data_IF_517434448954
#
_entry.id   IF_517434448954
#
_cell.length_a   1.000
_cell.length_b   1.000
_cell.length_c   1.000
_cell.angle_alpha   90.00
_cell.angle_beta   90.00
_cell.angle_gamma   90.00
#
_symmetry.space_group_name_H-M   'P 1'
#
loop_
_entity.id
_entity.type
_entity.pdbx_description
1 polymer ?
#
# COMPACT_ATOMS: atom_id res chain seq x y z
N UNK A 1 50.18 -37.10 -6.18
CA UNK A 1 49.40 -36.44 -7.01
C UNK A 1 47.66 -36.79 -7.36
N UNK A 2 46.83 -35.59 -6.27
CA UNK A 2 45.93 -35.63 -6.20
C UNK A 2 45.22 -34.84 -7.34
N UNK A 3 44.26 -35.62 -8.11
CA UNK A 3 43.19 -34.72 -9.04
C UNK A 3 42.35 -34.05 -8.07
N UNK A 4 42.69 -32.79 -8.04
CA UNK A 4 41.08 -31.78 -7.53
C UNK A 4 40.28 -32.01 -8.84
N UNK A 5 38.85 -32.81 -8.60
CA UNK A 5 37.67 -32.10 -9.56
C UNK A 5 36.95 -31.26 -9.43
N UNK A 6 37.38 -29.87 -9.99
CA UNK A 6 36.27 -29.42 -9.48
C UNK A 6 34.61 -29.63 -9.82
N UNK A 7 33.65 -29.70 -9.16
CA UNK A 7 32.07 -29.99 -9.37
C UNK A 7 31.74 -28.34 -10.20
N UNK A 8 31.87 -28.42 -11.68
CA UNK A 8 31.13 -27.09 -11.76
C UNK A 8 29.72 -27.72 -11.71
N UNK A 9 28.55 -26.19 -10.80
CA UNK A 9 27.63 -26.47 -10.70
C UNK A 9 26.88 -26.19 -11.61
N UNK A 10 26.25 -27.09 -12.26
CA UNK A 10 25.22 -26.60 -13.61
C UNK A 10 24.42 -25.77 -12.57
N UNK A 11 23.87 -24.11 -13.47
CA UNK A 11 23.03 -23.86 -12.89
C UNK A 11 21.78 -24.00 -14.01
N UNK A 12 20.81 -24.45 -13.23
CA UNK A 12 19.59 -24.89 -14.15
C UNK A 12 19.14 -23.68 -14.10
N UNK A 13 18.91 -22.90 -15.61
CA UNK A 13 18.16 -21.97 -16.17
C UNK A 13 16.43 -22.32 -16.26
N UNK A 14 15.75 -21.66 -15.79
CA UNK A 14 14.53 -21.94 -15.63
C UNK A 14 13.96 -22.11 -17.13
N UNK A 15 13.05 -22.80 -17.79
CA UNK A 15 12.04 -22.74 -18.80
C UNK A 15 11.37 -21.53 -19.08
N UNK A 16 11.43 -21.28 -20.46
CA UNK A 16 10.84 -20.03 -20.67
C UNK A 16 9.13 -20.23 -19.97
N UNK A 17 8.43 -21.35 -20.07
CA UNK A 17 6.87 -21.48 -19.13
C UNK A 17 7.25 -21.03 -17.66
N UNK A 18 8.19 -21.71 -17.23
CA UNK A 18 8.34 -21.31 -15.95
C UNK A 18 8.79 -19.60 -15.46
N UNK A 19 9.64 -19.39 -16.34
CA UNK A 19 9.68 -17.62 -16.76
C UNK A 19 8.90 -16.85 -16.25
N UNK A 20 7.74 -17.06 -17.45
CA UNK A 20 6.23 -16.34 -17.55
C UNK A 20 5.48 -16.57 -16.27
N UNK A 21 5.60 -18.01 -15.98
CA UNK A 21 4.66 -17.53 -14.62
C UNK A 21 5.20 -17.07 -13.44
N UNK A 22 6.36 -17.75 -13.39
CA UNK A 22 7.09 -16.37 -11.88
C UNK A 22 7.21 -15.17 -12.51
N UNK A 23 7.16 -14.43 -13.21
CA UNK A 23 6.51 -12.66 -13.94
C UNK A 23 5.22 -12.74 -13.38
N UNK A 24 4.31 -13.52 -13.74
CA UNK A 24 2.85 -13.53 -13.70
C UNK A 24 2.54 -13.66 -11.77
N UNK A 25 3.21 -14.21 -11.05
CA UNK A 25 3.41 -14.91 -9.68
C UNK A 25 3.74 -13.37 -8.82
N UNK A 26 4.84 -12.65 -9.35
CA UNK A 26 5.87 -11.64 -8.47
C UNK A 26 4.60 -10.51 -9.24
N UNK A 27 4.74 -9.95 -9.78
CA UNK A 27 3.57 -9.10 -10.56
C UNK A 27 2.16 -9.16 -9.39
N UNK A 28 1.69 -10.15 -9.32
CA UNK A 28 0.57 -10.78 -8.53
C UNK A 28 0.32 -9.78 -7.12
N UNK A 29 1.96 -10.38 -6.83
CA UNK A 29 2.19 -10.28 -5.03
C UNK A 29 2.23 -8.19 -4.78
N UNK A 30 2.95 -7.82 -5.97
CA UNK A 30 3.28 -6.48 -6.17
C UNK A 30 1.88 -5.76 -5.87
N UNK A 31 1.14 -6.32 -6.88
CA UNK A 31 -0.52 -5.61 -6.52
C UNK A 31 -0.99 -5.98 -5.37
N UNK A 32 -0.68 -7.18 -4.88
CA UNK A 32 -1.33 -7.20 -3.56
C UNK A 32 -1.03 -6.42 -2.14
N UNK A 33 0.52 -6.26 -2.48
CA UNK A 33 0.85 -5.22 -1.59
C UNK A 33 0.55 -3.87 -1.95
N UNK A 34 0.40 -3.54 -3.10
CA UNK A 34 0.38 -1.90 -3.32
C UNK A 34 -1.33 -1.31 -3.03
N UNK A 35 -2.40 -2.07 -3.43
CA UNK A 35 -3.34 -2.22 -2.88
C UNK A 35 -3.98 -2.72 -1.49
N UNK A 36 -3.05 -3.14 -0.78
CA UNK A 36 -3.09 -3.44 0.48
C UNK A 36 -2.58 -2.16 1.34
N UNK A 37 -1.45 -2.02 0.96
CA UNK A 37 -0.68 -0.42 1.17
C UNK A 37 -2.23 0.73 1.19
N UNK A 38 -2.83 1.07 -0.10
CA UNK A 38 -3.86 2.00 0.08
C UNK A 38 -4.97 1.63 1.05
N UNK A 39 -5.53 0.11 1.24
CA UNK A 39 -6.68 -0.24 2.06
C UNK A 39 -6.27 0.15 3.66
N UNK A 40 -4.95 -0.25 4.12
CA UNK A 40 -4.07 -0.19 5.57
C UNK A 40 -4.31 1.98 5.68
N UNK A 41 -3.65 2.30 4.82
CA UNK A 41 -3.60 4.04 4.90
C UNK A 41 -5.16 4.35 4.82
N UNK A 42 -6.05 4.23 4.18
CA UNK A 42 -7.52 4.48 3.97
C UNK A 42 -7.95 4.42 5.73
N UNK A 43 -7.89 2.77 6.22
CA UNK A 43 -8.15 2.74 7.34
C UNK A 43 -7.21 3.90 8.55
N UNK A 44 -6.31 3.86 8.71
CA UNK A 44 -5.66 4.36 10.04
C UNK A 44 -5.81 6.38 9.54
N UNK A 45 -6.60 6.75 7.77
CA UNK A 45 -6.61 8.39 8.23
C UNK A 45 -8.25 8.13 8.13
N UNK A 46 -9.03 7.50 8.16
CA UNK A 46 -10.27 7.25 7.70
C UNK A 46 -10.89 7.99 6.69
N UNK A 47 -10.19 6.98 5.93
CA UNK A 47 -11.10 7.45 4.38
C UNK A 47 -11.81 6.03 3.84
N UNK A 48 -12.93 6.26 3.85
CA UNK A 48 -13.81 4.91 3.20
C UNK A 48 -13.62 4.21 2.26
N UNK A 49 -13.36 3.27 1.99
CA UNK A 49 -13.33 2.29 0.72
C UNK A 49 -14.24 1.02 0.94
N UNK A 50 -14.96 0.27 -0.22
CA UNK A 50 -15.98 -0.43 -0.44
C UNK A 50 -15.75 -1.79 -0.69
N UNK A 51 -14.29 -1.64 -1.62
CA UNK A 51 -13.56 -3.42 -1.68
C UNK A 51 -12.86 -3.46 -2.07
N UNK A 52 -11.76 -3.87 -2.07
CA UNK A 52 -10.16 -4.28 -2.76
C UNK A 52 -10.22 -5.85 -3.64
N UNK A 53 -9.51 -5.20 -4.38
CA UNK A 53 -9.17 -6.80 -5.79
C UNK A 53 -7.91 -6.61 -6.29
N UNK A 54 -7.46 -7.93 -6.72
CA UNK A 54 -6.44 -8.42 -7.31
C UNK A 54 -6.50 -9.29 -8.45
N UNK A 55 -5.63 -9.36 -9.74
CA UNK A 55 -6.37 -10.09 -11.16
C UNK A 55 -6.46 -9.59 -11.88
N UNK A 56 -7.01 -10.29 -13.03
CA UNK A 56 -7.39 -9.83 -14.62
C UNK A 56 -9.15 -9.18 -14.45
N UNK A 57 -9.25 -8.63 -14.26
CA UNK A 57 -10.73 -7.75 -14.94
C UNK A 57 -10.54 -6.37 -16.04
N UNK A 58 -9.46 -6.40 -16.36
CA UNK A 58 -8.81 -5.74 -17.60
C UNK A 58 -7.67 -6.23 -18.06
N UNK A 59 -7.39 -5.99 -19.34
CA UNK A 59 -6.02 -6.01 -19.87
C UNK A 59 -4.97 -4.98 -19.08
N UNK A 60 -5.23 -4.24 -18.56
CA UNK A 60 -4.39 -3.35 -17.87
C UNK A 60 -4.48 -2.93 -16.45
N UNK A 61 -5.08 -3.53 -15.78
CA UNK A 61 -5.18 -3.16 -14.34
C UNK A 61 -5.11 -4.81 -13.49
N UNK A 62 -3.70 -4.92 -12.76
CA UNK A 62 -3.48 -5.67 -11.92
C UNK A 62 -4.19 -5.96 -10.57
N UNK A 63 -5.09 -4.43 -9.85
CA UNK A 63 -5.16 -4.81 -8.99
C UNK A 63 -6.15 -3.20 -8.83
N UNK A 64 -7.00 -3.10 -7.86
CA UNK A 64 -8.09 -1.77 -8.08
C UNK A 64 -8.78 -1.84 -6.41
N UNK A 65 -8.99 -0.70 -5.95
CA UNK A 65 -9.05 -0.68 -4.27
C UNK A 65 -10.16 0.70 -4.91
N UNK A 66 -11.72 0.41 -4.34
CA UNK A 66 -12.83 1.66 -4.49
C UNK A 66 -12.72 2.54 -3.81
N UNK A 67 -12.55 3.64 -3.72
CA UNK A 67 -11.93 4.64 -2.53
C UNK A 67 -13.18 5.69 -2.88
N UNK A 68 -13.22 6.40 -2.09
CA UNK A 68 -14.06 7.74 -1.74
C UNK A 68 -13.23 9.09 -1.39
N UNK A 69 -12.32 9.22 -2.48
CA UNK A 69 -11.17 10.33 -2.17
C UNK A 69 -11.75 11.90 -1.95
N UNK A 70 -11.11 12.61 -1.23
CA UNK A 70 -11.65 13.84 -1.09
C UNK A 70 -13.00 14.41 -2.18
N UNK A 71 -13.65 15.32 -1.63
CA UNK A 71 -14.57 15.29 -2.57
C UNK A 71 -13.99 16.20 -3.95
N UNK A 72 -14.92 16.50 -5.23
CA UNK A 72 -14.66 17.23 -6.30
C UNK A 72 -15.28 18.53 -5.66
N UNK A 73 -15.68 18.58 -4.88
CA UNK A 73 -16.05 20.15 -4.46
C UNK A 73 -15.12 21.32 -3.65
N UNK A 74 -13.74 21.56 -4.55
CA UNK A 74 -13.28 22.79 -4.52
C UNK A 74 -14.00 23.49 -5.68
N UNK A 75 -14.84 23.25 -5.93
CA UNK A 75 -15.57 24.04 -7.15
C UNK A 75 -15.16 26.14 -6.95
N UNK A 76 -15.10 25.95 -5.98
CA UNK A 76 -15.18 27.61 -5.81
C UNK A 76 -13.68 28.11 -5.26
N UNK A 77 -12.85 27.03 -5.33
CA UNK A 77 -11.68 28.05 -4.83
C UNK A 77 -10.96 28.17 -4.12
N UNK A 78 -11.89 27.89 -2.45
CA UNK A 78 -11.72 27.79 -1.48
C UNK A 78 -11.57 26.88 -0.65
N UNK A 79 -9.86 26.26 -0.02
CA UNK A 79 -9.90 25.45 0.75
C UNK A 79 -9.83 25.86 2.24
N UNK A 80 -10.99 25.07 2.87
CA UNK A 80 -10.82 25.69 4.26
C UNK A 80 -10.04 24.25 5.11
N UNK A 81 -10.18 24.38 6.41
CA UNK A 81 -9.58 23.16 7.06
C UNK A 81 -9.80 21.83 6.91
N UNK A 82 -11.52 21.70 6.65
CA UNK A 82 -11.28 20.58 6.73
C UNK A 82 -11.15 19.49 5.07
N UNK A 83 -11.36 20.61 4.31
CA UNK A 83 -10.64 20.12 2.81
C UNK A 83 -9.60 19.83 2.57
N UNK A 84 -8.56 20.88 3.29
CA UNK A 84 -7.21 20.60 3.31
C UNK A 84 -6.69 19.44 3.74
N UNK A 85 -7.47 18.83 5.03
CA UNK A 85 -7.30 17.46 5.98
C UNK A 85 -7.38 16.82 4.85
N UNK A 86 -8.45 16.59 4.54
CA UNK A 86 -9.06 15.50 3.82
C UNK A 86 -8.45 15.37 2.02
N UNK A 87 -7.88 16.71 1.39
CA UNK A 87 -6.79 16.14 0.61
C UNK A 87 -5.69 15.58 1.00
N UNK A 88 -5.09 15.88 2.05
CA UNK A 88 -3.75 14.97 2.80
C UNK A 88 -4.09 13.80 3.11
N UNK A 89 -5.15 13.53 3.97
CA UNK A 89 -5.09 11.77 3.56
C UNK A 89 -5.67 11.28 2.93
N UNK A 90 -6.33 11.87 1.47
CA UNK A 90 -6.36 11.49 0.24
C UNK A 90 -4.11 10.92 -0.59
N UNK A 91 -3.91 12.10 0.00
CA UNK A 91 -2.70 12.25 -0.72
C UNK A 91 -1.58 11.34 0.34
N UNK A 92 -2.20 10.64 1.20
CA UNK A 92 -1.56 9.72 2.06
C UNK A 92 -2.02 8.42 1.73
N UNK A 93 -3.05 8.39 1.20
CA UNK A 93 -3.69 6.97 0.42
C UNK A 93 -2.98 6.63 -1.08
N UNK A 94 -2.77 7.87 -1.80
CA UNK A 94 -2.55 7.38 -2.78
C UNK A 94 -1.13 7.15 -2.84
N UNK A 95 -0.14 7.59 -2.32
CA UNK A 95 1.21 7.28 -1.45
C UNK A 95 1.65 5.95 -1.04
N UNK A 96 1.18 5.36 -0.51
CA UNK A 96 1.23 4.44 0.25
C UNK A 96 1.36 3.22 -0.21
N UNK A 97 0.17 2.91 -1.48
CA UNK A 97 0.42 1.50 -2.20
C UNK A 97 2.20 1.70 -2.88
N UNK A 98 2.53 2.47 -3.27
CA UNK A 98 3.73 2.38 -4.05
C UNK A 98 5.07 2.33 -2.62
N UNK A 99 4.85 2.62 -1.24
CA UNK A 99 5.59 2.57 -0.42
C UNK A 99 5.48 1.36 0.05
N UNK A 100 4.72 0.61 0.41
CA UNK A 100 3.78 -0.96 0.58
C UNK A 100 4.67 -2.07 -0.51
N UNK A 101 4.38 -1.58 -1.70
CA UNK A 101 5.20 -2.45 -2.51
C UNK A 101 6.75 -2.20 -2.70
N UNK A 102 7.23 -0.98 -2.35
CA UNK A 102 9.12 -0.78 -2.18
C UNK A 102 9.40 -1.85 -0.34
N UNK A 103 8.37 -1.25 0.26
CA UNK A 103 8.78 -1.67 1.65
C UNK A 103 8.59 -3.56 0.99
N UNK A 104 8.14 -4.17 0.80
CA UNK A 104 7.78 -5.87 0.87
C UNK A 104 8.61 -6.24 -0.61
N UNK A 105 9.17 -5.81 -1.53
CA UNK A 105 9.75 -6.12 -2.68
C UNK A 105 11.31 -5.09 -2.87
N UNK A 106 11.23 -4.36 -2.51
CA UNK A 106 12.45 -3.16 -2.46
C UNK A 106 12.12 -2.63 -3.70
N UNK A 107 11.72 -2.42 -4.36
CA UNK A 107 11.34 -1.58 -5.59
C UNK A 107 9.54 -1.57 -5.78
N UNK A 108 9.68 -0.21 -6.15
CA UNK A 108 8.08 0.24 -6.72
C UNK A 108 8.06 -0.10 -7.98
N UNK A 109 7.73 -0.93 -9.17
CA UNK A 109 7.11 -0.88 -10.03
C UNK A 109 6.20 -1.22 -10.65
N UNK A 110 5.02 -1.31 -10.12
CA UNK A 110 3.45 -1.62 -10.50
C UNK A 110 3.02 -0.74 -11.48
N UNK A 111 2.17 -0.83 -12.48
CA UNK A 111 2.07 0.22 -13.22
C UNK A 111 0.86 1.05 -12.61
N UNK A 112 -0.01 0.78 -11.62
CA UNK A 112 -0.66 2.02 -11.11
C UNK A 112 -0.23 2.80 -10.29
N UNK A 113 0.91 2.58 -9.72
CA UNK A 113 1.64 3.37 -8.92
C UNK A 113 1.84 4.93 -9.45
N UNK A 114 2.17 4.52 -10.89
CA UNK A 114 2.26 5.94 -11.90
C UNK A 114 1.00 7.23 -11.36
N UNK A 115 -0.18 6.58 -11.54
CA UNK A 115 -1.54 7.16 -11.60
C UNK A 115 -1.87 7.65 -10.70
N UNK A 116 -1.49 6.63 -9.05
CA UNK A 116 -1.45 7.31 -7.87
C UNK A 116 -0.59 8.55 -7.48
N UNK A 117 -0.02 8.44 -7.87
CA UNK A 117 1.25 9.74 -7.99
C UNK A 117 1.10 11.09 -8.38
N UNK A 118 0.28 10.46 -9.73
CA UNK A 118 -0.25 11.75 -10.76
C UNK A 118 -1.59 12.37 -10.34
N UNK A 119 -2.44 11.71 -9.81
CA UNK A 119 -3.27 11.76 -8.97
C UNK A 119 -3.40 12.42 -7.45
N UNK A 120 -1.79 11.98 -6.53
CA UNK A 120 -1.45 12.99 -5.69
C UNK A 120 -0.53 14.17 -5.92
N UNK A 121 -0.51 14.61 -7.26
CA UNK A 121 0.21 15.42 -7.75
C UNK A 121 -0.90 16.66 -7.74
N UNK A 122 -2.11 16.20 -8.33
CA UNK A 122 -3.07 17.09 -8.72
C UNK A 122 -4.34 17.32 -7.46
N UNK A 123 -3.79 16.69 -6.32
CA UNK A 123 -4.65 17.34 -4.84
C UNK A 123 -3.45 17.98 -4.14
N UNK A 124 -2.40 17.89 -4.36
CA UNK A 124 -1.92 18.93 -4.09
C UNK A 124 -1.59 20.26 -4.54
N UNK A 125 -1.99 20.31 -5.80
CA UNK A 125 -1.80 21.31 -6.51
C UNK A 125 -3.10 22.66 -6.02
N UNK A 126 -3.96 21.62 -5.12
CA UNK A 126 -5.13 22.71 -4.49
C UNK A 126 -4.30 23.09 -2.83
N UNK A 127 -3.38 22.60 -2.60
CA UNK A 127 -2.40 23.48 -1.33
C UNK A 127 -1.52 24.20 -1.65
N UNK A 128 -1.10 23.72 -2.66
CA UNK A 128 0.25 24.45 -2.79
C UNK A 128 0.30 25.56 -4.01
N UNK A 129 0.39 26.84 -3.95
CA UNK A 129 0.44 27.79 -5.01
C UNK A 129 2.10 27.58 -6.00
N UNK A 130 3.08 27.34 -5.89
CA UNK A 130 3.84 27.19 -6.67
C UNK A 130 4.38 25.85 -7.18
N UNK A 131 5.19 25.33 -8.15
CA UNK A 131 5.92 24.14 -8.14
C UNK A 131 6.70 23.63 -7.53
N UNK A 132 7.86 24.86 -6.91
CA UNK A 132 8.72 24.34 -5.97
C UNK A 132 7.95 23.68 -4.76
N UNK A 133 7.14 24.47 -4.01
CA UNK A 133 6.04 24.08 -2.48
C UNK A 133 5.27 22.95 -3.01
N UNK A 134 5.02 22.59 -4.00
CA UNK A 134 4.47 21.45 -4.22
C UNK A 134 5.36 20.24 -4.30
N UNK A 135 6.45 20.29 -5.38
CA UNK A 135 7.93 19.39 -4.83
C UNK A 135 8.18 19.01 -3.69
N UNK A 136 8.48 19.87 -2.70
CA UNK A 136 8.65 20.20 -1.25
C UNK A 136 8.36 19.44 -0.59
N UNK A 137 6.64 19.41 -0.72
CA UNK A 137 5.16 19.11 0.11
C UNK A 137 5.10 17.74 -0.95
N UNK A 138 5.06 17.26 -1.79
CA UNK A 138 5.02 16.03 -1.92
C UNK A 138 6.43 14.98 -1.43
N UNK A 139 7.49 15.90 -1.65
CA UNK A 139 9.12 14.99 -1.15
C UNK A 139 8.69 14.41 0.41
N UNK A 140 8.12 15.46 0.88
CA UNK A 140 7.61 15.43 2.76
C UNK A 140 6.75 14.19 2.67
N UNK A 141 5.56 14.19 2.06
CA UNK A 141 4.73 13.66 2.25
C UNK A 141 5.23 11.99 1.68
N UNK A 142 5.93 11.71 0.86
CA UNK A 142 5.99 10.53 0.45
C UNK A 142 7.41 9.90 1.65
N UNK A 143 8.17 10.87 2.33
CA UNK A 143 9.10 10.62 3.60
C UNK A 143 8.33 9.71 4.59
N UNK A 144 7.38 10.77 4.74
CA UNK A 144 6.20 10.57 6.06
C UNK A 144 5.51 9.19 6.11
N UNK A 145 4.77 8.88 4.39
CA UNK A 145 4.02 7.63 4.59
C UNK A 145 4.82 6.31 4.29
N UNK A 146 6.54 6.70 4.10
CA UNK A 146 7.11 5.67 3.75
C UNK A 146 7.56 5.14 5.44
N UNK A 147 7.83 6.33 6.07
CA UNK A 147 8.27 6.05 7.79
C UNK A 147 6.61 5.34 8.40
N UNK A 148 5.67 5.64 8.29
CA UNK A 148 4.42 5.04 8.80
C UNK A 148 4.45 3.54 7.63
N UNK A 149 4.33 3.60 6.39
CA UNK A 149 5.04 2.30 6.15
C UNK A 149 5.37 0.93 6.32
N UNK A 150 6.79 1.69 7.51
CA UNK A 150 7.74 0.87 7.54
C UNK A 150 7.43 0.27 9.28
N UNK A 151 6.03 1.09 10.19
CA UNK A 151 6.18 1.38 11.31
C UNK A 151 5.07 -0.31 11.14
N UNK A 152 5.87 -0.84 12.49
CA UNK A 152 4.97 -2.42 12.53
C UNK A 152 3.30 -2.02 13.26
N UNK A 153 2.76 -0.66 13.09
CA UNK A 153 1.24 -0.63 13.00
C UNK A 153 0.78 -0.69 11.93
N UNK A 154 1.50 -0.37 10.49
CA UNK A 154 0.64 -0.18 9.34
C UNK A 154 1.69 -1.56 8.64
N UNK A 155 3.04 -2.00 9.05
CA UNK A 155 3.42 -3.21 8.21
C UNK A 155 2.81 -4.22 8.10
N UNK A 156 2.52 -5.24 9.26
CA UNK A 156 1.88 -5.66 9.67
C UNK A 156 0.47 -6.54 9.30
N UNK A 157 -0.60 -4.88 9.15
CA UNK A 157 -1.48 -4.81 8.78
C UNK A 157 -1.57 -5.47 7.25
N UNK A 158 -0.37 -4.40 6.58
CA UNK A 158 0.00 -4.31 4.80
C UNK A 158 -0.26 -6.36 4.37
N UNK A 159 0.99 -6.43 5.44
CA UNK A 159 1.94 -8.02 5.21
C UNK A 159 0.59 -9.19 4.88
N UNK A 160 -0.58 -8.72 6.13
CA UNK A 160 -1.52 -10.06 6.72
C UNK A 160 -2.64 -9.42 5.43
N UNK A 161 -3.36 -8.36 5.24
CA UNK A 161 -3.75 -8.53 4.15
C UNK A 161 -3.35 -8.36 2.46
N UNK A 162 -2.30 -8.30 2.33
CA UNK A 162 -1.42 -8.42 0.73
C UNK A 162 -1.81 -10.10 0.70
N UNK A 163 -1.47 -10.51 1.68
CA UNK A 163 -1.33 -12.14 1.97
C UNK A 163 -3.09 -12.78 1.69
N UNK A 164 -3.72 -12.15 2.36
CA UNK A 164 -5.62 -12.66 2.26
C UNK A 164 -5.61 -12.25 0.82
N UNK A 165 -5.22 -11.26 0.05
CA UNK A 165 -5.45 -10.67 -1.29
C UNK A 165 -5.22 -11.85 -2.40
N UNK A 166 -3.46 -12.23 -2.19
CA UNK A 166 -3.00 -13.35 -2.71
C UNK A 166 -4.11 -14.54 -2.65
N UNK A 167 -4.02 -14.48 -1.44
CA UNK A 167 -5.21 -16.15 -2.03
C UNK A 167 -6.76 -16.16 -2.01
N UNK A 168 -7.51 -14.60 -1.95
CA UNK A 168 -8.92 -14.28 -2.15
C UNK A 168 -9.54 -13.81 -3.43
N UNK A 169 -8.48 -13.09 -3.79
CA UNK A 169 -8.38 -12.12 -4.69
C UNK A 169 -9.18 -11.16 -4.70
N UNK A 170 -10.08 -11.07 -4.02
CA UNK A 170 -11.02 -9.93 -3.58
C UNK A 170 -11.37 -9.75 -1.90
N UNK A 171 -11.53 -8.70 -1.51
CA UNK A 171 -12.52 -8.75 -0.25
C UNK A 171 -13.38 -7.22 0.18
N UNK A 172 -14.34 -8.16 0.43
CA UNK A 172 -15.59 -6.46 1.05
C UNK A 172 -14.50 -5.60 1.93
N UNK A 173 -14.90 -4.05 2.30
CA UNK A 173 -14.35 -3.49 3.45
C UNK A 173 -14.26 -3.62 4.53
N UNK A 174 -15.47 -4.86 4.36
CA UNK A 174 -15.57 -5.37 6.52
C UNK A 174 -14.54 -6.16 6.87
N UNK A 175 -14.49 -7.42 5.49
CA UNK A 175 -13.54 -8.98 5.64
C UNK A 175 -11.90 -7.64 5.82
N UNK A 176 -11.90 -6.56 4.88
CA UNK A 176 -10.21 -5.93 5.35
C UNK A 176 -9.95 -5.22 5.72
N UNK A 177 -11.18 -4.74 6.81
CA UNK A 177 -11.28 -3.54 7.89
C UNK A 177 -11.20 -5.10 9.41
N UNK A 178 -11.63 -6.22 9.07
CA UNK A 178 -11.24 -6.50 10.62
C UNK A 178 -9.78 -7.74 10.31
N UNK A 179 -9.13 -7.87 9.04
CA UNK A 179 -8.37 -8.44 8.99
C UNK A 179 -6.98 -7.11 9.59
N UNK A 180 -7.12 -6.28 8.90
CA UNK A 180 -6.30 -4.73 9.52
C UNK A 180 -6.48 -4.54 10.82
N UNK A 181 -7.43 -5.17 11.56
CA UNK A 181 -7.50 -4.74 13.14
C UNK A 181 -6.97 -6.01 13.83
N UNK A 182 -7.13 -6.79 13.38
CA UNK A 182 -6.48 -8.40 13.99
C UNK A 182 -4.75 -8.08 14.12
N UNK A 183 -4.14 -7.21 12.99
CA UNK A 183 -2.88 -7.46 12.72
C UNK A 183 -2.49 -6.53 13.39
N UNK A 184 -3.00 -5.40 13.83
CA UNK A 184 -2.38 -4.39 14.49
C UNK A 184 -1.94 -4.47 15.57
N UNK A 185 -0.81 -4.02 16.28
CA UNK A 185 -0.21 -4.98 17.26
C UNK A 185 -0.42 -4.19 18.87
N UNK A 186 -1.08 -5.32 19.34
CA UNK A 186 -1.31 -4.43 20.83
C UNK A 186 -0.50 -3.76 21.83
N UNK A 187 -0.85 -2.73 21.77
CA UNK A 187 0.61 -1.78 22.78
C UNK A 187 1.03 -2.34 23.68
N UNK A 188 1.85 -2.25 24.55
CA UNK A 188 2.35 -2.72 25.71
C UNK A 188 1.68 -2.46 26.27
N UNK A 189 1.14 -0.58 26.63
CA UNK A 189 0.19 -0.13 27.72
C UNK A 189 -1.07 -0.86 27.89
N UNK A 190 -1.92 -1.08 26.46
CA UNK A 190 -2.97 -1.72 26.63
C UNK A 190 -3.32 -3.05 26.62
N UNK A 191 -2.08 -3.45 26.71
CA UNK A 191 -1.76 -5.06 26.98
C UNK A 191 -2.21 -5.29 28.95
N UNK A 192 -1.31 -4.56 28.87
CA UNK A 192 -1.24 -4.06 30.92
C UNK A 192 -2.72 -3.38 31.31
N UNK A 193 -3.18 -3.01 30.80
CA UNK A 193 -4.59 -2.69 30.93
C UNK A 193 -6.10 -3.86 30.93
N UNK A 194 -5.58 -4.54 29.97
CA UNK A 194 -6.38 -5.75 29.69
C UNK A 194 -6.13 -6.91 30.78
N UNK A 195 -4.92 -6.87 31.46
CA UNK A 195 -4.67 -7.92 32.04
C UNK A 195 -5.30 -7.65 33.84
N UNK A 196 -4.93 -6.44 34.27
CA UNK A 196 -5.58 -5.66 35.27
C UNK A 196 -6.76 -6.36 35.47
N UNK A 197 -7.77 -5.93 34.43
CA UNK A 197 -9.40 -5.67 34.42
C UNK A 197 -9.83 -7.37 34.59
N UNK A 198 -9.00 -8.49 34.19
CA UNK A 198 -9.36 -9.52 34.31
C UNK A 198 -8.86 -9.95 35.59
N UNK A 199 -8.27 -9.82 36.51
CA UNK A 199 -7.42 -10.02 37.87
C UNK A 199 -8.07 -9.75 39.45
N UNK A 200 -9.65 -9.46 38.83
CA UNK A 200 -10.37 -8.85 40.12
C UNK A 200 -11.57 -9.55 39.93
#
# INVERSE_FOLDING_TARGET
>A
MSRDRKRKAVRCTPSPKSEVRLRGERRLIAAAFHEAGHAVAAYHVSVRFRRIAIGKNSAKELGWLELWLAPQAIADGIVDLQTEHAIERSVIVLLAGSQAERMALGRAKYLGSGLDFFEAVRYAGYLCRTRPEMSAYLRWMQLRVRALVESPSWRRPIEALAMSLVQRRELGARAARDIIRRAIPISPATRRRKIAKHSV
#
